data_IF_304155551144
#
_entry.id   IF_304155551144
#
_cell.length_a   1.000
_cell.length_b   1.000
_cell.length_c   1.000
_cell.angle_alpha   90.00
_cell.angle_beta   90.00
_cell.angle_gamma   90.00
#
_symmetry.space_group_name_H-M   'P 1'
#
loop_
_entity.id
_entity.type
_entity.pdbx_description
1 polymer ?
#
# COMPACT_ATOMS: atom_id res chain seq x y z
N UNK A 1 -22.60 -2.42 -17.26
CA UNK A 1 -22.94 -1.08 -16.46
C UNK A 1 -22.13 -0.67 -15.63
N UNK A 2 -21.57 0.71 -15.67
CA UNK A 2 -20.08 1.21 -15.49
C UNK A 2 -20.33 0.83 -13.73
N UNK A 3 -19.13 0.18 -13.04
CA UNK A 3 -18.89 0.31 -11.91
C UNK A 3 -17.82 1.06 -11.91
N UNK A 4 -18.03 2.49 -11.77
CA UNK A 4 -18.08 3.75 -10.66
C UNK A 4 -16.92 3.19 -9.90
N UNK A 5 -15.62 3.92 -9.82
CA UNK A 5 -15.74 5.65 -9.56
C UNK A 5 -16.70 6.27 -8.35
N UNK A 6 -16.88 4.84 -7.17
CA UNK A 6 -17.23 5.22 -6.41
C UNK A 6 -15.99 5.89 -5.21
N UNK A 7 -15.95 7.01 -4.92
CA UNK A 7 -15.39 8.50 -4.04
C UNK A 7 -14.92 6.87 -2.99
N UNK A 8 -13.81 6.87 -2.32
CA UNK A 8 -13.30 6.72 -1.14
C UNK A 8 -14.18 6.95 -0.11
N UNK A 9 -14.91 6.38 0.66
CA UNK A 9 -16.07 6.52 1.60
C UNK A 9 -16.77 8.21 1.34
N UNK A 10 -17.03 8.81 0.13
CA UNK A 10 -17.74 10.13 -0.08
C UNK A 10 -16.76 10.86 0.35
N UNK A 11 -15.57 10.54 0.85
CA UNK A 11 -14.52 12.05 0.55
C UNK A 11 -14.13 12.64 -0.28
N UNK A 12 -13.78 13.91 -0.19
CA UNK A 12 -12.82 14.43 -1.96
C UNK A 12 -11.13 14.17 -1.69
N UNK A 13 -10.20 14.49 -2.54
CA UNK A 13 -8.86 14.17 -1.75
C UNK A 13 -8.43 15.12 -0.95
N UNK A 14 -8.95 16.62 -1.00
CA UNK A 14 -8.70 17.42 0.12
C UNK A 14 -8.71 16.68 1.84
N UNK A 15 -10.60 16.28 1.68
CA UNK A 15 -10.97 15.94 3.00
C UNK A 15 -9.75 15.05 3.38
N UNK A 16 -9.79 14.07 2.53
CA UNK A 16 -9.01 12.67 3.04
C UNK A 16 -7.19 13.36 3.19
N UNK A 17 -6.87 14.32 2.65
CA UNK A 17 -5.61 14.51 3.18
C UNK A 17 -5.90 15.37 4.41
N UNK A 18 -6.54 15.81 4.86
CA UNK A 18 -6.75 16.28 6.32
C UNK A 18 -7.08 15.45 7.11
N UNK A 19 -8.29 14.50 6.95
CA UNK A 19 -8.48 13.40 7.99
C UNK A 19 -7.14 12.38 8.15
N UNK A 20 -6.15 12.48 7.06
CA UNK A 20 -4.60 11.60 7.24
C UNK A 20 -4.05 11.87 7.86
N UNK A 21 -4.22 13.86 7.72
CA UNK A 21 -3.08 14.52 8.71
C UNK A 21 -3.53 14.39 10.24
N UNK A 22 -4.35 14.21 10.30
CA UNK A 22 -5.15 14.01 11.84
C UNK A 22 -5.22 13.00 12.45
N UNK A 23 -4.63 11.91 11.77
CA UNK A 23 -5.16 10.01 12.05
C UNK A 23 -3.56 9.78 12.40
N UNK A 24 -3.40 9.74 14.08
CA UNK A 24 -2.38 9.56 14.50
C UNK A 24 -1.45 8.05 14.28
N UNK A 25 -2.73 7.00 13.58
CA UNK A 25 -2.44 5.69 13.80
C UNK A 25 -1.90 5.90 11.89
N UNK A 26 -2.61 6.75 11.25
CA UNK A 26 -1.88 6.45 10.06
C UNK A 26 -0.42 7.20 10.00
N UNK A 27 -0.66 8.44 10.79
CA UNK A 27 0.81 9.47 10.55
C UNK A 27 2.56 8.30 11.43
N UNK A 28 1.80 7.08 12.30
CA UNK A 28 2.92 6.40 12.79
C UNK A 28 3.10 5.28 11.64
N UNK A 29 2.24 4.71 10.95
CA UNK A 29 2.74 3.75 9.56
C UNK A 29 3.68 4.06 8.76
N UNK A 30 2.80 5.71 8.48
CA UNK A 30 3.73 6.22 7.54
C UNK A 30 5.18 6.65 7.89
N UNK A 31 5.74 7.00 9.23
CA UNK A 31 6.53 7.29 9.75
C UNK A 31 7.39 5.69 10.08
N UNK A 32 6.96 5.28 10.16
CA UNK A 32 7.09 3.53 10.37
C UNK A 32 7.90 3.37 8.63
N UNK A 33 6.94 3.21 7.36
CA UNK A 33 7.59 3.43 6.62
C UNK A 33 8.52 3.99 5.85
N UNK A 34 8.88 5.39 5.97
CA UNK A 34 9.49 6.20 5.88
C UNK A 34 11.20 5.61 6.84
N UNK A 35 11.14 5.29 7.97
CA UNK A 35 12.31 5.10 8.28
C UNK A 35 12.78 4.01 8.48
N UNK A 36 12.24 2.90 8.53
CA UNK A 36 12.29 1.20 8.33
C UNK A 36 12.02 0.37 7.40
N UNK A 37 11.11 1.01 6.46
CA UNK A 37 11.49 0.38 5.27
C UNK A 37 12.67 -0.14 4.49
N UNK A 38 12.91 -1.27 3.49
CA UNK A 38 14.27 -1.33 3.34
C UNK A 38 14.51 -0.91 1.91
N UNK A 39 14.85 0.78 2.01
CA UNK A 39 14.21 1.61 0.58
C UNK A 39 15.69 2.10 0.60
N UNK A 40 16.18 1.61 -0.31
CA UNK A 40 17.59 2.64 -0.82
C UNK A 40 17.85 3.55 -1.80
N UNK A 41 18.54 3.94 -1.53
CA UNK A 41 18.64 5.88 -2.77
C UNK A 41 18.94 5.52 -3.99
N UNK A 42 18.90 3.84 -4.53
CA UNK A 42 19.07 3.73 -5.57
C UNK A 42 17.83 2.88 -6.12
N UNK A 43 16.53 2.92 -5.31
CA UNK A 43 15.73 1.62 -5.78
C UNK A 43 14.72 3.04 -6.50
N UNK A 44 14.09 1.93 -7.47
CA UNK A 44 12.57 2.39 -8.13
C UNK A 44 11.28 1.71 -6.88
N UNK A 45 10.59 2.57 -6.33
CA UNK A 45 9.93 2.31 -5.09
C UNK A 45 8.41 2.68 -5.91
N UNK A 46 7.71 1.21 -6.10
CA UNK A 46 6.40 1.52 -6.47
C UNK A 46 5.33 1.47 -5.11
N UNK A 47 4.38 2.60 -5.11
CA UNK A 47 3.36 3.43 -4.00
C UNK A 47 1.97 2.58 -4.95
N UNK A 48 1.16 1.43 -4.52
CA UNK A 48 0.09 0.95 -5.48
C UNK A 48 -1.05 1.58 -4.71
N UNK A 49 -2.22 1.36 -4.93
CA UNK A 49 -2.81 2.73 -4.16
C UNK A 49 -2.59 3.55 -3.77
N UNK A 50 -1.93 4.01 -4.38
CA UNK A 50 -1.13 5.77 -3.90
C UNK A 50 -2.17 7.26 -3.49
N UNK A 51 -3.63 6.98 -3.81
CA UNK A 51 -4.61 7.46 -3.70
C UNK A 51 -4.18 8.91 -3.99
N UNK A 52 -4.07 9.92 -2.94
CA UNK A 52 -3.47 11.33 -2.83
C UNK A 52 -1.99 11.79 -3.05
N UNK A 53 -1.50 10.61 -3.15
CA UNK A 53 -0.02 10.52 -3.08
C UNK A 53 0.68 10.81 -2.10
N UNK A 54 -0.12 10.69 -0.71
CA UNK A 54 0.75 10.95 0.59
C UNK A 54 2.28 10.20 0.99
N UNK A 55 1.87 8.95 0.55
CA UNK A 55 2.77 8.21 0.95
C UNK A 55 4.13 8.48 -0.07
N UNK A 56 4.14 8.05 -1.13
CA UNK A 56 4.46 8.45 -2.63
C UNK A 56 5.99 9.23 -2.44
N UNK A 57 5.19 10.79 -2.16
CA UNK A 57 5.50 11.78 -1.77
C UNK A 57 6.60 12.39 -0.63
N UNK A 58 6.29 11.67 0.52
CA UNK A 58 7.54 11.28 1.64
C UNK A 58 8.38 10.52 1.44
N UNK A 59 8.06 9.38 0.60
CA UNK A 59 9.23 8.23 -0.24
C UNK A 59 9.72 8.95 -0.75
N UNK A 60 9.66 10.06 -1.61
CA UNK A 60 10.51 10.19 -2.89
C UNK A 60 12.19 11.34 -2.07
N UNK A 61 12.48 11.50 -1.01
CA UNK A 61 13.46 11.75 -0.37
C UNK A 61 14.18 10.59 -0.17
N UNK A 62 13.94 9.27 0.20
CA UNK A 62 14.80 8.43 -0.19
C UNK A 62 15.06 7.19 -1.08
N UNK A 63 14.59 7.62 -2.34
CA UNK A 63 15.01 6.81 -3.41
C UNK A 63 15.12 7.33 -4.64
N UNK A 64 15.49 6.77 -5.59
CA UNK A 64 15.48 7.58 -6.84
C UNK A 64 14.19 8.13 -7.70
N UNK A 65 13.31 7.16 -7.28
CA UNK A 65 11.99 7.14 -8.13
C UNK A 65 11.35 6.99 -7.15
N UNK A 66 9.94 7.35 -6.87
CA UNK A 66 8.49 6.48 -7.18
C UNK A 66 7.35 6.76 -7.94
N UNK A 67 7.17 5.56 -8.55
CA UNK A 67 5.74 4.92 -9.42
C UNK A 67 4.60 5.33 -8.49
N UNK A 68 3.88 5.89 -8.44
CA UNK A 68 1.98 5.84 -7.56
C UNK A 68 1.38 5.41 -8.62
N UNK A 69 0.47 4.02 -7.74
CA UNK A 69 -0.61 3.71 -8.86
C UNK A 69 -1.60 3.52 -8.33
N UNK A 70 -2.71 4.20 -8.96
CA UNK A 70 -4.25 4.03 -8.65
C UNK A 70 -5.03 4.23 -9.53
N UNK A 71 -6.23 3.33 -9.78
CA UNK A 71 -7.27 3.21 -10.30
C UNK A 71 -8.22 4.57 -10.65
N UNK A 72 -7.91 5.11 -9.18
CA UNK A 72 -8.76 6.62 -9.68
C UNK A 72 -8.00 7.55 -10.31
N UNK A 73 -8.75 8.10 -11.22
CA UNK A 73 -7.71 9.02 -12.16
C UNK A 73 -8.01 10.81 -11.59
N UNK A 74 -9.33 10.88 -10.66
CA UNK A 74 -9.16 11.89 -10.11
C UNK A 74 -8.19 12.26 -8.82
N UNK A 75 -7.93 11.29 -7.97
CA UNK A 75 -7.27 11.37 -6.97
C UNK A 75 -5.58 11.31 -7.75
N UNK A 76 -5.18 10.65 -8.70
CA UNK A 76 -4.07 10.61 -9.02
C UNK A 76 -3.38 12.13 -10.22
N UNK A 77 -4.77 12.82 -10.53
CA UNK A 77 -4.66 14.61 -10.92
C UNK A 77 -4.56 15.48 -9.39
N UNK A 78 -5.09 15.08 -8.76
CA UNK A 78 -4.65 15.59 -7.24
C UNK A 78 -3.23 15.46 -7.08
N UNK A 79 -2.70 14.36 -6.62
CA UNK A 79 -1.15 13.79 -6.51
C UNK A 79 -0.33 14.83 -7.53
N UNK A 80 -0.51 14.67 -8.85
CA UNK A 80 0.18 14.99 -9.65
C UNK A 80 0.49 16.89 -9.13
N UNK A 81 -0.72 17.02 -8.97
CA UNK A 81 -0.90 18.63 -8.86
C UNK A 81 -0.12 19.41 -7.71
N UNK A 82 -0.27 18.13 -6.65
CA UNK A 82 0.45 17.96 -5.05
C UNK A 82 1.60 18.08 -5.26
N UNK A 83 2.58 17.27 -5.87
CA UNK A 83 3.85 16.93 -6.73
C UNK A 83 4.29 18.08 -7.20
N UNK A 84 3.48 18.59 -7.93
CA UNK A 84 4.44 19.73 -8.54
C UNK A 84 4.14 20.80 -7.79
N UNK A 85 3.22 21.30 -6.80
CA UNK A 85 3.57 22.33 -5.84
C UNK A 85 4.34 22.48 -5.00
N UNK A 86 4.53 21.22 -4.45
CA UNK A 86 5.58 20.78 -3.86
C UNK A 86 7.10 20.74 -4.01
N UNK A 87 7.19 21.01 -5.50
CA UNK A 87 8.32 20.63 -6.08
C UNK A 87 9.09 19.60 -6.27
N UNK A 88 8.21 18.38 -6.17
CA UNK A 88 8.83 16.99 -5.80
C UNK A 88 8.96 16.52 -7.60
N UNK A 89 10.42 16.19 -8.43
CA UNK A 89 10.33 16.16 -9.28
C UNK A 89 10.34 14.55 -9.65
N UNK A 90 10.61 13.60 -8.87
CA UNK A 90 11.24 12.35 -9.19
C UNK A 90 9.81 11.48 -8.79
N UNK A 91 9.06 11.84 -8.92
CA UNK A 91 7.07 10.92 -8.55
C UNK A 91 6.87 11.31 -9.45
N UNK A 92 6.12 10.09 -10.03
CA UNK A 92 5.33 9.91 -11.19
C UNK A 92 3.93 8.95 -10.49
N UNK A 93 3.03 9.55 -11.19
CA UNK A 93 1.20 9.35 -10.90
C UNK A 93 0.60 9.00 -12.50
N UNK A 94 0.14 7.29 -12.36
CA UNK A 94 -0.60 6.63 -13.59
C UNK A 94 -1.40 5.86 -13.01
N UNK A 95 -2.43 5.61 -13.99
CA UNK A 95 -3.40 4.30 -13.59
C UNK A 95 -2.47 3.04 -13.32
N UNK A 96 -3.16 1.74 -12.78
CA UNK A 96 -2.54 0.91 -12.05
C UNK A 96 -3.37 0.07 -11.10
N UNK A 97 -3.46 -0.76 -10.95
CA UNK A 97 -4.67 -1.58 -9.93
C UNK A 97 -3.14 -2.42 -9.30
N UNK A 98 -3.21 -3.33 -8.24
CA UNK A 98 -3.17 -4.49 -7.53
C UNK A 98 -2.88 -5.59 -8.33
N UNK A 99 -3.93 -5.92 -8.53
CA UNK A 99 -3.66 -7.12 -10.19
C UNK A 99 -2.74 -6.56 -11.24
N UNK A 100 -3.23 -5.47 -11.87
CA UNK A 100 -2.35 -4.88 -13.36
C UNK A 100 -1.52 -3.44 -12.67
N UNK A 101 -0.40 -3.26 -12.16
CA UNK A 101 0.46 -2.09 -11.67
C UNK A 101 0.88 -1.48 -12.81
N UNK A 102 0.68 -1.74 -14.04
CA UNK A 102 1.17 -1.16 -14.61
C UNK A 102 2.67 -0.61 -14.95
N UNK A 103 3.63 -1.43 -14.63
CA UNK A 103 4.87 -0.98 -14.26
C UNK A 103 5.54 -1.81 -15.28
N UNK A 104 6.97 -0.84 -16.34
CA UNK A 104 7.56 -1.18 -17.08
C UNK A 104 9.02 -1.22 -16.96
N UNK A 105 9.19 -1.23 -15.64
CA UNK A 105 11.12 -1.14 -15.29
C UNK A 105 11.13 -2.10 -14.07
N UNK A 106 12.25 -2.05 -13.69
CA UNK A 106 12.60 -2.65 -12.69
C UNK A 106 12.60 -2.54 -11.33
N UNK A 107 11.66 -3.08 -10.22
CA UNK A 107 11.60 -2.32 -8.76
C UNK A 107 11.88 -3.18 -8.08
N UNK A 108 12.42 -2.55 -6.85
CA UNK A 108 13.62 -2.28 -5.79
C UNK A 108 12.40 -2.90 -4.27
N UNK A 109 11.57 -1.85 -4.29
CA UNK A 109 10.56 -1.76 -3.16
C UNK A 109 8.85 -1.82 -3.93
N UNK A 110 8.22 -2.77 -2.91
CA UNK A 110 6.73 -2.22 -3.73
C UNK A 110 5.90 -1.74 -1.90
N UNK A 111 4.98 -0.53 -1.86
CA UNK A 111 4.68 -0.49 -1.15
C UNK A 111 3.23 -0.05 -1.02
N UNK A 112 2.22 -0.58 -0.26
CA UNK A 112 0.71 -0.60 -0.40
C UNK A 112 0.30 -0.09 1.07
N UNK A 113 -0.20 0.92 1.09
CA UNK A 113 -0.67 1.84 2.16
C UNK A 113 -1.77 2.16 2.40
N UNK A 114 -2.87 1.52 3.48
CA UNK A 114 -4.08 1.77 3.84
C UNK A 114 -5.13 1.50 2.35
N UNK A 115 -4.85 0.17 1.79
CA UNK A 115 -5.61 -0.21 0.16
C UNK A 115 -5.45 -1.40 -0.24
N UNK A 116 -4.68 -1.77 0.45
CA UNK A 116 -4.64 -3.35 0.27
C UNK A 116 -6.27 -4.52 0.75
N UNK A 117 -6.16 -4.00 2.37
CA UNK A 117 -7.41 -4.52 2.88
C UNK A 117 -8.86 -4.27 1.93
N UNK A 118 -9.03 -3.02 0.93
CA UNK A 118 -10.07 -3.28 0.27
C UNK A 118 -10.25 -3.98 -0.56
N UNK A 119 -8.90 -4.89 -1.05
CA UNK A 119 -8.90 -6.24 -1.78
C UNK A 119 -9.99 -7.32 -0.98
N UNK A 120 -9.81 -7.26 0.02
CA UNK A 120 -10.59 -8.25 1.16
C UNK A 120 -12.08 -7.88 1.49
N UNK A 121 -12.80 -7.61 0.15
CA UNK A 121 -14.54 -7.05 0.74
C UNK A 121 -15.29 -8.57 1.13
N UNK A 122 -16.13 -8.66 1.86
CA UNK A 122 -16.81 -9.26 2.30
C UNK A 122 -16.05 -10.63 2.84
N UNK A 123 -15.19 -10.60 2.98
CA UNK A 123 -13.72 -12.06 3.65
C UNK A 123 -13.52 -12.91 2.68
N UNK A 124 -13.31 -12.25 1.17
CA UNK A 124 -12.84 -13.09 0.03
C UNK A 124 -11.43 -12.60 -0.07
N UNK A 125 -10.30 -13.63 0.06
CA UNK A 125 -9.44 -14.29 -0.16
C UNK A 125 -8.57 -14.45 -1.08
N UNK A 126 -9.61 -14.99 -1.72
CA UNK A 126 -9.14 -14.77 -3.64
C UNK A 126 -8.72 -13.30 -4.31
N UNK A 127 -9.50 -12.07 -3.64
CA UNK A 127 -9.19 -10.68 -4.49
C UNK A 127 -8.00 -10.43 -3.81
N UNK A 128 -7.90 -11.10 -2.46
CA UNK A 128 -6.43 -10.41 -1.91
C UNK A 128 -5.43 -11.29 -2.21
N UNK A 129 -5.43 -12.80 -2.52
CA UNK A 129 -4.34 -13.43 -2.89
C UNK A 129 -4.36 -13.08 -4.58
N UNK A 130 -4.76 -12.15 -5.35
CA UNK A 130 -5.25 -12.06 -6.55
C UNK A 130 -4.08 -10.31 -6.61
N UNK A 131 -4.52 -9.67 -5.38
CA UNK A 131 -3.56 -7.84 -5.75
C UNK A 131 -2.13 -8.64 -5.09
N UNK A 132 -1.83 -9.67 -4.39
CA UNK A 132 -0.35 -10.03 -3.74
C UNK A 132 -0.10 -10.76 -5.01
N UNK A 133 -0.62 -11.73 -5.52
CA UNK A 133 0.02 -11.73 -6.72
C UNK A 133 0.21 -10.96 -7.71
N UNK A 134 -0.53 -9.98 -8.18
CA UNK A 134 -0.10 -8.55 -9.59
C UNK A 134 1.44 -8.21 -8.44
N UNK A 135 0.77 -7.31 -7.43
CA UNK A 135 2.28 -7.03 -6.71
C UNK A 135 3.73 -7.41 -7.01
N UNK A 136 3.56 -8.56 -6.75
CA UNK A 136 4.55 -9.99 -6.74
C UNK A 136 5.04 -9.79 -8.18
N UNK A 137 4.28 -9.82 -8.84
CA UNK A 137 4.74 -9.66 -10.35
C UNK A 137 6.09 -8.83 -10.92
N UNK A 138 5.84 -7.41 -10.26
CA UNK A 138 7.15 -6.49 -10.63
C UNK A 138 8.16 -7.22 -9.91
N UNK A 139 8.68 -8.14 -9.13
CA UNK A 139 10.01 -9.01 -8.86
C UNK A 139 10.24 -8.01 -7.87
N UNK A 140 9.35 -7.48 -6.79
CA UNK A 140 10.67 -6.61 -6.21
C UNK A 140 11.22 -7.35 -4.68
N UNK A 141 12.39 -6.56 -4.32
CA UNK A 141 13.20 -7.43 -3.39
C UNK A 141 12.16 -6.96 -2.10
N UNK A 142 11.71 -6.34 -1.94
CA UNK A 142 10.37 -6.06 -0.41
C UNK A 142 9.39 -5.68 -1.02
N UNK A 143 8.17 -6.09 -0.29
CA UNK A 143 7.07 -5.62 -0.59
C UNK A 143 6.93 -4.92 1.32
N UNK A 144 6.07 -4.00 1.18
CA UNK A 144 5.81 -3.43 2.56
C UNK A 144 4.12 -2.74 2.57
N UNK A 145 3.44 -3.16 3.39
CA UNK A 145 1.90 -3.72 3.52
C UNK A 145 1.53 -2.75 5.26
N UNK A 146 1.35 -1.61 4.92
CA UNK A 146 0.47 -0.97 6.05
C UNK A 146 -0.62 -0.29 6.21
N UNK A 147 -1.68 -1.33 6.81
CA UNK A 147 -2.93 -1.81 6.34
C UNK A 147 -3.82 -1.99 7.32
N UNK A 148 -5.32 -2.02 7.07
CA UNK A 148 -6.17 -2.61 8.21
C UNK A 148 -6.03 -4.63 8.62
N UNK A 149 -5.59 -4.71 9.31
CA UNK A 149 -6.01 -5.65 9.06
C UNK A 149 -5.80 -6.58 10.85
N UNK A 150 -6.41 -8.06 11.01
CA UNK A 150 -6.54 -7.91 12.11
C UNK A 150 -5.26 -8.83 13.24
N UNK A 151 -4.69 -8.51 14.18
CA UNK A 151 -3.39 -8.91 14.56
C UNK A 151 -3.91 -9.77 15.98
N UNK A 152 -5.05 -10.03 16.39
CA UNK A 152 -5.23 -10.77 17.62
C UNK A 152 -5.40 -11.93 17.08
N UNK A 153 -6.02 -12.95 18.18
CA UNK A 153 -5.89 -14.57 17.92
C UNK A 153 -7.37 -14.54 17.37
N UNK A 154 -7.30 -15.72 16.21
CA UNK A 154 -8.35 -16.13 15.64
C UNK A 154 -9.85 -15.55 16.54
N UNK A 155 -9.65 -16.49 17.84
CA UNK A 155 -11.31 -16.57 18.92
C UNK A 155 -11.61 -14.61 19.32
N UNK A 156 -10.67 -13.77 19.20
CA UNK A 156 -10.75 -12.77 19.29
C UNK A 156 -11.60 -12.04 18.74
N UNK A 157 -11.20 -12.23 17.15
CA UNK A 157 -11.68 -11.24 16.42
C UNK A 157 -13.55 -11.37 16.37
N UNK A 158 -14.21 -12.39 17.13
CA UNK A 158 -15.87 -12.59 16.79
C UNK A 158 -16.04 -12.52 15.39
N UNK A 159 -17.55 -12.26 15.33
CA UNK A 159 -17.93 -12.05 14.12
C UNK A 159 -17.82 -11.02 13.14
N UNK A 160 -16.75 -10.19 13.17
CA UNK A 160 -16.44 -9.42 12.22
C UNK A 160 -14.87 -10.19 11.10
N UNK A 161 -15.81 -10.28 10.27
CA UNK A 161 -15.08 -10.57 9.31
C UNK A 161 -14.52 -9.58 8.25
N UNK A 162 -14.26 -8.21 7.98
CA UNK A 162 -14.24 -7.36 7.43
C UNK A 162 -12.95 -6.70 7.25
N UNK A 163 -11.87 -7.49 7.77
CA UNK A 163 -10.86 -7.42 8.06
C UNK A 163 -9.90 -8.41 7.24
N UNK A 164 -8.83 -8.62 6.66
CA UNK A 164 -7.85 -9.39 6.83
C UNK A 164 -7.12 -10.05 8.36
N UNK A 165 -7.22 -11.34 8.34
CA UNK A 165 -6.09 -11.45 9.36
C UNK A 165 -4.47 -11.57 9.10
N UNK A 166 -3.62 -10.67 9.82
CA UNK A 166 -2.31 -10.63 9.80
C UNK A 166 -2.23 -12.17 9.37
N UNK A 167 -1.92 -13.09 9.66
CA UNK A 167 -1.99 -14.42 9.47
C UNK A 167 -2.16 -14.85 8.11
N UNK A 168 -3.15 -14.18 7.29
CA UNK A 168 -3.50 -14.81 5.86
C UNK A 168 -2.72 -13.86 5.06
N UNK A 169 -2.58 -12.37 5.82
CA UNK A 169 -1.62 -11.78 4.54
C UNK A 169 -0.48 -11.60 4.50
N UNK A 170 0.30 -12.61 5.87
CA UNK A 170 1.58 -13.56 6.35
C UNK A 170 2.13 -14.69 5.51
N UNK A 171 0.73 -15.46 5.25
CA UNK A 171 0.90 -16.53 4.47
C UNK A 171 0.48 -16.78 2.73
N UNK A 172 -0.18 -15.61 2.30
CA UNK A 172 -0.23 -15.26 1.09
C UNK A 172 1.04 -14.67 0.32
N UNK A 173 1.68 -13.63 1.12
CA UNK A 173 3.14 -13.03 0.80
C UNK A 173 4.01 -14.94 0.46
N UNK A 174 4.01 -15.29 1.57
CA UNK A 174 5.16 -16.66 1.46
C UNK A 174 4.65 -17.48 0.36
N UNK A 175 3.49 -17.72 0.31
CA UNK A 175 2.82 -18.46 -1.01
C UNK A 175 3.56 -17.73 -2.75
N UNK A 176 3.73 -15.98 -2.63
CA UNK A 176 4.50 -16.00 -3.33
C UNK A 176 6.16 -15.35 -3.53
N UNK A 177 6.42 -16.09 -2.70
CA UNK A 177 8.25 -15.98 -2.83
C UNK A 177 8.78 -15.02 -1.19
N UNK A 178 7.69 -14.52 -0.37
CA UNK A 178 8.40 -13.79 0.58
C UNK A 178 8.16 -13.94 1.54
N UNK A 179 9.00 -13.97 2.84
CA UNK A 179 9.14 -13.94 4.28
C UNK A 179 9.01 -12.38 4.96
N UNK A 180 7.89 -12.39 5.96
CA UNK A 180 7.87 -12.05 6.47
C UNK A 180 9.49 -11.33 7.70
N UNK A 181 10.41 -10.26 7.44
CA UNK A 181 11.57 -9.97 8.09
C UNK A 181 11.04 -8.63 9.44
N UNK A 182 9.92 -7.99 9.02
CA UNK A 182 9.67 -6.96 10.47
C UNK A 182 8.14 -7.14 10.43
N UNK A 183 7.66 -6.75 11.77
CA UNK A 183 6.12 -6.34 11.88
C UNK A 183 5.96 -5.47 12.82
N UNK A 184 5.58 -4.20 12.60
CA UNK A 184 4.58 -2.99 13.74
C UNK A 184 3.35 -3.08 13.87
N UNK A 185 3.00 -3.50 14.98
CA UNK A 185 1.48 -3.30 15.23
C UNK A 185 1.29 -1.80 16.00
N UNK A 186 0.29 -1.20 15.07
CA UNK A 186 -0.25 -0.18 15.79
C UNK A 186 -0.99 -0.20 16.81
N UNK A 187 -1.73 -0.73 16.34
CA UNK A 187 -3.32 -0.71 17.01
C UNK A 187 -3.29 -2.33 16.98
N UNK A 188 -5.01 -2.84 17.37
CA UNK A 188 -5.20 -3.74 17.71
C UNK A 188 -5.66 -4.27 15.82
N UNK A 189 -6.38 -3.51 14.75
CA UNK A 189 -6.35 -3.46 13.65
C UNK A 189 -5.55 -2.33 12.41
N UNK A 190 -4.83 -2.41 13.03
CA UNK A 190 -3.35 -1.48 12.04
C UNK A 190 -2.04 -1.70 12.40
N UNK A 191 -1.34 -2.31 11.46
CA UNK A 191 0.14 -2.88 11.59
C UNK A 191 0.66 -2.91 9.69
N UNK A 192 2.20 -2.83 9.83
CA UNK A 192 2.87 -2.85 8.94
C UNK A 192 3.72 -3.73 8.65
N UNK A 193 3.75 -4.63 7.95
CA UNK A 193 4.61 -6.17 7.74
C UNK A 193 5.78 -5.49 6.46
N UNK A 194 6.79 -5.62 6.97
CA UNK A 194 7.83 -6.09 5.75
C UNK A 194 8.02 -7.20 5.42
N UNK A 195 8.13 -7.48 4.01
CA UNK A 195 8.24 -8.99 3.39
C UNK A 195 9.38 -8.61 2.85
N UNK A 196 10.55 -9.80 3.02
CA UNK A 196 11.28 -9.86 2.03
C UNK A 196 11.90 -10.73 0.85
N UNK A 197 11.71 -11.29 -0.54
CA UNK A 197 11.89 -12.33 -1.09
C UNK A 197 12.89 -12.93 -0.68
N UNK A 198 12.72 -14.61 -0.95
CA UNK A 198 13.34 -15.71 -0.30
C UNK A 198 14.55 -15.73 -1.27
N UNK A 199 15.26 -16.07 -1.26
CA UNK A 199 17.01 -16.24 -2.03
C UNK A 199 16.15 -18.11 -2.67
N UNK A 200 16.16 -17.93 -3.78
CA UNK A 200 15.91 -19.53 -4.16
C UNK A 200 17.17 -19.98 -4.22
#
# INVERSE_FOLDING_TARGET
MNETEDSYHGSTPTDYDEDSASDETYQTCVSYIVEHAPIGREDTVVDVGTGTGLVALELASKCERVLGRDINDEWLRYARKKASENGVENVSFDHGSFREPNVGEMVGVVVASYALYMAYDEGCEEELRAAIEGISSLNPRHIVVADKMFFGPPESRGDDETLPQMGTVANLLADVGFTLTDVEIVSDSVGVLVATRTSG
#
